data_IF_576275857443
#
_entry.id   IF_576275857443
#
_cell.length_a   1.000
_cell.length_b   1.000
_cell.length_c   1.000
_cell.angle_alpha   90.00
_cell.angle_beta   90.00
_cell.angle_gamma   90.00
#
_symmetry.space_group_name_H-M   'P 1'
#
loop_
_entity.id
_entity.type
_entity.pdbx_description
1 polymer ?
#
# COMPACT_ATOMS: atom_id res chain seq x y z
N UNK A 1 15.29 -9.43 8.45
CA UNK A 1 14.44 -7.98 8.67
C UNK A 1 14.55 -8.05 9.96
N UNK A 2 14.61 -6.70 10.99
CA UNK A 2 14.11 -7.03 12.28
C UNK A 2 12.65 -6.20 12.25
N UNK A 3 11.81 -6.05 13.24
CA UNK A 3 10.57 -5.86 13.57
C UNK A 3 10.55 -4.45 13.44
N UNK A 4 11.52 -3.94 14.43
CA UNK A 4 11.46 -2.35 14.12
C UNK A 4 12.32 -1.39 12.57
N UNK A 5 12.98 -2.60 12.06
CA UNK A 5 13.06 -2.11 10.56
C UNK A 5 11.76 -2.06 9.45
N UNK A 6 11.19 -3.23 9.71
CA UNK A 6 9.52 -3.12 8.79
C UNK A 6 8.76 -2.38 9.62
N UNK A 7 8.64 -2.12 10.79
CA UNK A 7 7.49 -0.88 11.31
C UNK A 7 7.93 0.34 10.33
N UNK A 8 9.16 0.73 10.64
CA UNK A 8 9.68 1.87 9.75
C UNK A 8 9.22 1.90 8.49
N UNK A 9 9.48 0.89 7.59
CA UNK A 9 9.13 0.42 6.22
C UNK A 9 7.63 1.17 6.23
N UNK A 10 6.81 0.06 7.24
CA UNK A 10 5.26 0.73 6.77
C UNK A 10 4.89 2.04 7.45
N UNK A 11 5.72 2.75 8.88
CA UNK A 11 5.59 4.10 8.42
C UNK A 11 6.02 5.43 7.17
N UNK A 12 6.72 4.83 6.54
CA UNK A 12 7.34 5.70 5.13
C UNK A 12 5.98 4.80 4.18
N UNK A 13 5.36 3.89 4.26
CA UNK A 13 4.41 3.07 3.08
C UNK A 13 3.37 4.06 3.19
N UNK A 14 2.97 4.27 4.69
CA UNK A 14 1.41 5.44 4.91
C UNK A 14 1.76 6.65 4.69
N UNK A 15 3.00 7.02 4.76
CA UNK A 15 3.24 8.67 4.59
C UNK A 15 3.28 8.60 3.12
N UNK A 16 4.00 8.14 2.53
CA UNK A 16 3.96 8.11 0.67
C UNK A 16 2.56 7.60 0.40
N UNK A 17 1.82 6.90 0.92
CA UNK A 17 0.51 6.78 0.57
C UNK A 17 -0.52 8.01 0.29
N UNK A 18 -0.35 8.40 1.99
CA UNK A 18 -1.38 9.95 2.17
C UNK A 18 -0.96 11.00 1.42
N UNK A 19 0.52 11.40 1.05
CA UNK A 19 1.13 12.59 0.44
C UNK A 19 0.54 12.02 -1.47
N UNK A 20 0.32 11.15 -2.19
CA UNK A 20 -0.31 10.88 -3.23
C UNK A 20 -1.37 10.54 -3.46
N UNK A 21 -2.27 10.47 -1.88
CA UNK A 21 -3.82 10.45 -2.76
C UNK A 21 -4.15 12.04 -2.05
N UNK A 22 -3.47 12.97 -0.86
CA UNK A 22 -3.40 13.96 -0.98
C UNK A 22 -3.16 14.69 -2.82
N UNK A 23 -1.88 14.79 -3.32
CA UNK A 23 -1.57 15.19 -4.82
C UNK A 23 -3.11 14.90 -5.87
N UNK A 24 -3.76 13.27 -6.09
CA UNK A 24 -4.76 12.89 -6.08
C UNK A 24 -6.50 13.38 -6.09
N UNK A 25 -5.91 13.83 -5.03
CA UNK A 25 -7.39 14.93 -4.53
C UNK A 25 -7.31 16.11 -5.35
N UNK A 26 -6.40 15.95 -6.32
CA UNK A 26 -6.70 17.42 -7.34
C UNK A 26 -6.82 17.38 -8.53
N UNK A 27 -7.90 16.12 -8.75
CA UNK A 27 -8.28 15.24 -10.00
C UNK A 27 -9.65 15.85 -9.95
N UNK A 28 -10.18 15.82 -10.89
CA UNK A 28 -11.95 15.56 -11.18
C UNK A 28 -12.01 14.25 -11.02
N UNK A 29 -13.72 13.57 -10.77
CA UNK A 29 -13.89 12.52 -10.68
C UNK A 29 -13.79 11.74 -12.38
N UNK A 30 -13.92 12.63 -12.96
CA UNK A 30 -13.70 12.02 -14.55
C UNK A 30 -12.29 11.65 -15.12
N UNK A 31 -11.32 12.83 -14.23
CA UNK A 31 -9.70 12.18 -14.71
C UNK A 31 -9.07 11.11 -13.38
N UNK A 32 -9.91 11.04 -12.38
CA UNK A 32 -9.60 9.88 -11.28
C UNK A 32 -9.49 8.68 -11.91
N UNK A 33 -10.93 8.43 -12.84
CA UNK A 33 -11.79 7.13 -13.66
C UNK A 33 -11.64 7.29 -15.16
N UNK A 34 -10.50 8.17 -15.55
CA UNK A 34 -10.71 8.42 -16.83
C UNK A 34 -9.59 7.28 -17.34
N UNK A 35 -9.88 6.56 -18.88
CA UNK A 35 -8.85 5.55 -19.14
C UNK A 35 -7.73 6.10 -19.84
N UNK A 36 -6.20 5.96 -18.90
CA UNK A 36 -5.41 6.45 -19.50
C UNK A 36 -3.83 5.26 -19.61
N UNK A 37 -3.77 5.19 -21.22
CA UNK A 37 -2.85 4.45 -21.71
C UNK A 37 -1.70 3.82 -20.59
N UNK A 38 -1.37 2.21 -20.33
CA UNK A 38 -0.71 1.99 -19.37
C UNK A 38 -1.42 1.44 -18.18
N UNK A 39 -0.35 0.75 -17.13
CA UNK A 39 -0.85 0.16 -15.87
C UNK A 39 -1.95 -0.47 -16.03
N UNK A 40 -3.05 -0.26 -15.02
CA UNK A 40 -4.48 -0.45 -14.92
C UNK A 40 -5.58 0.05 -15.46
N UNK A 41 -4.89 0.80 -16.55
CA UNK A 41 -5.58 1.64 -17.20
C UNK A 41 -5.81 2.85 -17.07
N UNK A 42 -6.72 3.24 -15.15
CA UNK A 42 -6.89 4.48 -14.52
C UNK A 42 -6.31 4.95 -13.04
N UNK A 43 -5.90 6.07 -12.96
CA UNK A 43 -5.23 6.04 -11.60
C UNK A 43 -6.16 5.55 -10.41
N UNK A 44 -7.91 5.24 -10.56
CA UNK A 44 -8.75 4.46 -9.62
C UNK A 44 -8.49 2.95 -10.20
N UNK A 45 -8.33 2.48 -10.97
CA UNK A 45 -8.08 1.00 -11.07
C UNK A 45 -6.50 0.59 -10.59
N UNK A 46 -5.22 2.05 -10.42
CA UNK A 46 -4.07 1.56 -9.94
C UNK A 46 -4.30 1.26 -8.65
N UNK A 47 -4.60 2.25 -7.81
CA UNK A 47 -5.41 2.66 -6.54
C UNK A 47 -5.77 1.54 -6.05
N UNK A 48 -7.02 1.00 -6.55
CA UNK A 48 -7.59 0.36 -6.13
C UNK A 48 -7.05 -1.31 -6.05
N UNK A 49 -6.00 -1.52 -7.05
CA UNK A 49 -5.37 -2.64 -7.50
C UNK A 49 -4.29 -2.74 -5.95
N UNK A 50 -3.25 -1.61 -5.70
CA UNK A 50 -2.85 -1.38 -4.82
C UNK A 50 -3.03 -1.69 -3.58
N UNK A 51 -4.19 -1.56 -3.16
CA UNK A 51 -5.27 -1.64 -1.74
C UNK A 51 -5.55 -2.79 -1.72
N UNK A 52 -5.95 -3.55 -2.38
CA UNK A 52 -5.87 -5.00 -2.95
C UNK A 52 -5.25 -5.90 -2.84
N UNK A 53 -4.21 -5.40 -3.36
CA UNK A 53 -2.95 -6.31 -3.02
C UNK A 53 -2.48 -6.27 -1.53
N UNK A 54 -2.20 -5.36 -0.96
CA UNK A 54 -2.03 -4.97 0.67
C UNK A 54 -2.45 -5.80 1.21
N UNK A 55 -3.98 -5.78 1.23
CA UNK A 55 -5.02 -6.39 1.96
C UNK A 55 -4.67 -7.71 1.92
N UNK A 56 -4.84 -8.23 1.08
CA UNK A 56 -4.55 -9.95 0.43
C UNK A 56 -3.56 -10.65 0.81
N UNK A 57 -1.99 -9.33 1.04
CA UNK A 57 -0.88 -9.88 1.97
C UNK A 57 -0.78 -9.89 3.49
N UNK A 58 -1.64 -9.21 4.22
CA UNK A 58 -2.16 -9.12 5.17
C UNK A 58 -3.15 -10.24 5.68
N UNK A 59 -3.85 -10.56 4.90
CA UNK A 59 -4.66 -12.01 4.91
C UNK A 59 -4.42 -13.25 4.76
N UNK A 60 -3.24 -13.05 3.91
CA UNK A 60 -2.02 -14.25 3.58
C UNK A 60 -1.19 -14.52 5.23
N UNK A 61 -0.73 -13.46 5.77
CA UNK A 61 -0.24 -13.35 6.77
C UNK A 61 -0.59 -13.58 8.46
N UNK A 62 -2.01 -13.65 8.14
CA UNK A 62 -2.53 -14.51 9.57
C UNK A 62 -3.62 -12.59 9.72
N UNK A 63 -3.21 -11.79 9.17
CA UNK A 63 -4.38 -10.59 9.70
C UNK A 63 -5.83 -10.92 9.14
N UNK A 64 -6.80 -9.98 9.26
CA UNK A 64 -7.80 -9.88 8.94
C UNK A 64 -8.26 -10.21 7.89
N UNK A 65 -9.33 -10.83 6.98
CA UNK A 65 -9.54 -11.30 6.18
C UNK A 65 -10.27 -10.81 4.96
N UNK A 66 -9.77 -10.95 3.83
CA UNK A 66 -10.11 -9.90 2.65
C UNK A 66 -11.21 -9.99 2.13
N UNK A 67 -11.88 -11.50 1.92
CA UNK A 67 -12.87 -11.67 1.35
C UNK A 67 -12.35 -12.08 -0.22
N UNK A 68 -12.82 -11.51 -1.03
CA UNK A 68 -13.20 -11.38 -2.59
C UNK A 68 -11.82 -10.15 -3.18
N UNK A 69 -11.31 -10.05 -4.03
CA UNK A 69 -10.58 -9.55 -4.97
C UNK A 69 -11.45 -7.77 -4.72
N UNK A 70 -10.89 -6.78 -4.78
CA UNK A 70 -11.35 -5.77 -4.71
C UNK A 70 -11.37 -5.35 -6.50
N UNK A 71 -12.99 -4.64 -6.58
CA UNK A 71 -13.19 -4.28 -8.19
C UNK A 71 -12.79 -2.80 -7.99
N UNK A 72 -12.16 -2.55 -9.28
CA UNK A 72 -12.68 -0.88 -9.03
C UNK A 72 -13.83 -0.14 -9.50
N UNK A 73 -14.86 -1.17 -10.03
CA UNK A 73 -15.81 -0.22 -9.69
C UNK A 73 -16.28 -0.28 -8.63
N UNK A 74 -16.05 -1.21 -7.66
CA UNK A 74 -16.81 -0.67 -6.59
C UNK A 74 -16.45 0.74 -5.41
N UNK A 75 -15.26 1.34 -5.60
CA UNK A 75 -14.82 2.47 -5.85
C UNK A 75 -15.21 3.78 -6.21
N UNK A 76 -15.93 4.52 -6.89
CA UNK A 76 -16.53 5.57 -7.42
C UNK A 76 -15.88 6.37 -7.41
N UNK A 77 -14.82 7.37 -6.29
CA UNK A 77 -14.72 8.19 -5.43
C UNK A 77 -13.88 8.03 -4.85
N UNK A 78 -12.46 8.65 -5.15
CA UNK A 78 -11.23 8.89 -4.08
C UNK A 78 -11.33 8.97 -2.58
N UNK A 79 -12.41 9.14 -2.31
CA UNK A 79 -12.91 9.19 -0.46
C UNK A 79 -13.15 7.77 -0.49
N UNK A 80 -14.17 7.18 -0.81
CA UNK A 80 -14.18 5.43 -1.08
C UNK A 80 -12.55 4.55 -0.68
N UNK A 81 -12.09 4.46 -2.10
CA UNK A 81 -10.71 4.53 -1.65
C UNK A 81 -9.84 4.40 -0.40
N UNK A 82 -9.94 5.86 0.15
CA UNK A 82 -9.41 6.03 1.22
C UNK A 82 -9.94 5.93 2.14
N UNK A 83 -11.05 5.51 2.24
CA UNK A 83 -12.03 5.25 3.80
C UNK A 83 -10.99 3.42 3.70
N UNK A 84 -11.39 2.81 2.44
CA UNK A 84 -10.85 1.93 3.09
C UNK A 84 -9.48 1.40 3.23
N UNK A 85 -8.47 2.25 2.53
CA UNK A 85 -7.35 2.63 2.76
C UNK A 85 -7.39 2.67 4.29
N UNK A 86 -7.57 3.85 4.78
CA UNK A 86 -7.34 3.46 6.37
C UNK A 86 -7.90 2.81 7.49
N UNK A 87 -8.97 1.75 6.69
CA UNK A 87 -9.30 0.64 7.75
C UNK A 87 -7.98 -0.11 7.45
N UNK A 88 -7.35 -0.83 5.93
CA UNK A 88 -6.44 -1.87 6.06
C UNK A 88 -4.98 -0.94 6.80
N UNK A 89 -5.07 0.01 6.85
CA UNK A 89 -4.00 0.48 7.77
C UNK A 89 -4.05 0.21 9.05
N UNK A 90 -5.30 0.39 9.66
CA UNK A 90 -5.30 0.03 10.77
C UNK A 90 -5.38 -1.04 11.82
N UNK A 91 -5.68 -1.77 10.64
CA UNK A 91 -5.50 -3.19 10.75
C UNK A 91 -4.26 -3.87 10.41
N UNK A 92 -3.61 -3.10 9.82
CA UNK A 92 -1.90 -3.97 9.34
C UNK A 92 -1.63 -3.89 9.93
N UNK A 93 -1.26 -2.26 10.47
CA UNK A 93 -0.70 -1.41 12.54
C UNK A 93 -0.82 -2.66 13.63
N UNK A 94 -2.57 -2.96 13.38
CA UNK A 94 -2.35 -3.92 14.31
C UNK A 94 -1.75 -5.24 14.78
N UNK A 95 -1.99 -5.36 13.55
CA UNK A 95 -1.37 -6.92 13.27
C UNK A 95 0.40 -6.70 13.50
N UNK A 96 0.95 -6.12 12.90
CA UNK A 96 2.53 -5.70 12.79
C UNK A 96 3.17 -5.47 14.57
N UNK A 97 2.38 -4.93 15.40
CA UNK A 97 2.63 -4.87 16.71
C UNK A 97 2.09 -6.39 18.05
N UNK A 98 1.72 -7.17 16.83
CA UNK A 98 1.38 -8.72 17.49
C UNK A 98 2.90 -9.76 17.42
N UNK A 99 3.23 -9.18 16.23
CA UNK A 99 4.37 -9.92 15.78
C UNK A 99 5.67 -9.96 16.61
N UNK A 100 6.24 -11.34 16.75
CA UNK A 100 7.94 -11.66 17.62
C UNK A 100 8.78 -11.35 16.38
N UNK A 101 9.79 -11.89 16.21
CA UNK A 101 10.92 -12.64 15.82
C UNK A 101 10.64 -13.30 14.63
N UNK A 102 10.26 -14.35 15.41
CA UNK A 102 9.94 -15.65 14.99
C UNK A 102 8.80 -16.17 14.14
N UNK A 103 7.96 -15.34 14.30
CA UNK A 103 6.86 -14.73 13.04
C UNK A 103 7.23 -14.29 11.80
N UNK A 104 7.73 -13.31 12.02
CA UNK A 104 8.98 -13.13 10.35
C UNK A 104 9.68 -14.11 9.83
N UNK A 105 10.08 -15.02 10.24
CA UNK A 105 10.52 -16.47 9.78
C UNK A 105 9.74 -17.51 9.20
N UNK A 106 8.50 -17.23 9.28
CA UNK A 106 7.39 -18.41 9.26
C UNK A 106 7.27 -18.53 7.61
N UNK A 107 7.08 -19.63 7.26
CA UNK A 107 6.96 -19.43 5.84
C UNK A 107 5.62 -19.43 5.60
N UNK A 108 5.03 -19.18 4.81
CA UNK A 108 3.70 -18.30 4.06
C UNK A 108 3.83 -19.08 2.42
N UNK A 109 3.00 -20.02 2.26
CA UNK A 109 2.51 -20.86 1.36
C UNK A 109 1.83 -19.67 0.19
N UNK A 110 1.85 -19.40 -1.22
CA UNK A 110 0.54 -18.68 -1.50
C UNK A 110 0.93 -18.96 -3.10
N UNK A 111 -0.24 -19.50 -3.69
CA UNK A 111 0.05 -19.14 -5.39
C UNK A 111 -1.05 -17.90 -5.56
N UNK A 112 -0.46 -17.75 -7.26
CA UNK A 112 -0.50 -16.20 -7.68
C UNK A 112 -1.60 -16.84 -9.17
N UNK A 113 -2.56 -16.74 -8.89
CA UNK A 113 -3.69 -17.07 -10.19
C UNK A 113 -3.91 -18.82 -9.76
N UNK A 114 -4.15 -19.80 -11.24
CA UNK A 114 -3.33 -20.73 -11.02
C UNK A 114 -2.09 -20.90 -11.56
N UNK A 115 -0.87 -20.45 -10.73
CA UNK A 115 0.02 -20.66 -11.08
C UNK A 115 0.88 -21.19 -10.07
N UNK A 116 1.92 -22.27 -10.17
CA UNK A 116 2.74 -22.75 -8.72
C UNK A 116 2.52 -22.15 -7.68
N UNK A 117 2.43 -23.14 -6.16
CA UNK A 117 2.65 -22.80 -5.03
C UNK A 117 3.83 -22.29 -4.36
N UNK A 118 4.22 -20.60 -4.08
CA UNK A 118 5.10 -20.65 -3.66
C UNK A 118 5.51 -20.42 -2.09
N UNK A 119 6.80 -20.85 -1.07
CA UNK A 119 6.81 -20.57 -0.07
C UNK A 119 7.78 -19.50 -0.09
N UNK A 120 7.77 -18.43 0.65
CA UNK A 120 8.46 -17.38 1.19
C UNK A 120 8.37 -16.96 2.46
N UNK A 121 9.51 -16.53 3.82
CA UNK A 121 9.23 -16.14 4.81
C UNK A 121 8.38 -14.83 4.77
N UNK A 122 7.30 -14.90 6.15
CA UNK A 122 6.20 -13.86 6.26
C UNK A 122 7.01 -12.36 6.17
N UNK A 123 8.59 -12.00 6.53
CA UNK A 123 8.77 -11.01 6.19
C UNK A 123 8.96 -10.57 4.94
N UNK A 124 9.63 -11.67 4.11
CA UNK A 124 9.66 -11.11 2.33
C UNK A 124 8.39 -10.67 2.01
N UNK A 125 7.05 -11.38 2.77
CA UNK A 125 5.47 -10.86 1.87
C UNK A 125 5.40 -9.63 2.16
N UNK A 126 5.57 -9.01 3.82
CA UNK A 126 5.09 -8.10 3.95
C UNK A 126 6.19 -6.90 3.48
N UNK A 127 7.40 -7.14 3.06
CA UNK A 127 8.70 -6.28 2.57
C UNK A 127 7.73 -5.95 1.14
N UNK A 128 7.30 -7.01 0.63
CA UNK A 128 6.83 -6.59 -1.04
C UNK A 128 6.16 -6.43 -1.30
N UNK A 129 5.03 -6.36 0.09
CA UNK A 129 3.35 -5.57 0.21
C UNK A 129 3.82 -3.98 -0.45
N UNK A 130 4.85 -3.14 0.38
CA UNK A 130 5.75 -2.20 0.42
C UNK A 130 6.11 -1.64 -0.87
N UNK A 131 7.17 -2.92 -1.46
CA UNK A 131 7.72 -2.61 -2.73
C UNK A 131 6.73 -2.75 -3.79
N UNK A 132 5.87 -3.60 -3.77
CA UNK A 132 5.13 -3.57 -4.71
C UNK A 132 3.98 -2.03 -4.65
N UNK A 133 3.89 -1.31 -3.82
CA UNK A 133 2.87 -0.19 -3.64
C UNK A 133 3.95 1.09 -3.83
N UNK A 134 5.47 0.88 -4.25
CA UNK A 134 6.22 1.75 -4.49
C UNK A 134 6.38 1.70 -5.92
N UNK A 135 6.26 0.56 -6.68
CA UNK A 135 5.86 0.36 -7.86
C UNK A 135 4.79 1.12 -8.53
N UNK A 136 3.84 0.57 -8.02
CA UNK A 136 3.02 1.27 -8.98
C UNK A 136 2.11 2.83 -8.03
N UNK A 137 2.78 3.32 -7.35
CA UNK A 137 2.83 5.21 -6.62
C UNK A 137 3.83 5.55 -8.12
N UNK A 138 4.98 5.01 -8.70
CA UNK A 138 5.63 5.91 -9.87
C UNK A 138 4.25 5.44 -10.81
N UNK A 139 3.63 4.36 -11.27
CA UNK A 139 2.58 4.53 -12.68
C UNK A 139 1.72 5.79 -12.28
N UNK A 140 1.33 5.56 -11.30
CA UNK A 140 0.16 6.96 -10.92
C UNK A 140 0.86 8.12 -10.79
N UNK A 141 2.06 8.10 -10.31
CA UNK A 141 2.44 9.25 -10.66
C UNK A 141 2.80 9.89 -12.36
N UNK A 142 3.10 8.88 -13.27
CA UNK A 142 3.36 8.90 -14.36
C UNK A 142 1.79 9.16 -15.08
N UNK A 143 0.85 8.92 -14.81
CA UNK A 143 -0.61 8.90 -15.01
C UNK A 143 -0.97 10.51 -14.91
N UNK A 144 -0.48 11.04 -13.12
CA UNK A 144 -1.15 12.56 -12.84
C UNK A 144 -0.18 13.14 -13.58
N UNK A 145 1.09 13.45 -14.41
CA UNK A 145 2.04 14.15 -15.20
C UNK A 145 1.02 14.15 -16.39
N UNK A 146 0.96 12.78 -17.07
CA UNK A 146 0.01 12.79 -18.38
C UNK A 146 -1.28 13.68 -18.00
N UNK A 147 -2.34 13.85 -17.26
CA UNK A 147 -2.98 14.42 -16.95
C UNK A 147 -2.49 15.95 -16.79
N UNK A 148 -1.48 16.64 -16.21
CA UNK A 148 -0.74 17.52 -16.24
C UNK A 148 -0.99 18.32 -14.77
N UNK A 149 -0.91 17.68 -13.94
CA UNK A 149 -1.06 17.47 -12.55
C UNK A 149 0.71 16.99 -11.89
N UNK A 150 0.59 17.60 -11.00
CA UNK A 150 2.63 17.06 -10.63
C UNK A 150 1.93 16.00 -8.89
N UNK A 151 2.32 14.83 -9.10
CA UNK A 151 2.17 13.33 -8.67
C UNK A 151 2.54 13.92 -6.97
N UNK A 152 3.45 15.64 -6.21
CA UNK A 152 4.16 15.47 -4.51
C UNK A 152 5.51 14.65 -5.00
N UNK A 153 5.35 14.91 -4.00
CA UNK A 153 7.44 14.34 -3.49
C UNK A 153 7.27 13.43 -2.05
N UNK A 154 7.27 12.21 -2.95
CA UNK A 154 7.33 10.83 -1.45
C UNK A 154 8.18 9.66 -1.38
N UNK A 155 9.82 10.60 -1.76
CA UNK A 155 10.75 9.83 -1.72
C UNK A 155 11.06 9.19 -0.57
N UNK A 156 11.55 7.95 0.17
CA UNK A 156 12.18 7.50 1.32
C UNK A 156 13.17 8.47 2.08
N UNK A 157 14.30 9.36 1.01
CA UNK A 157 14.94 10.14 1.26
C UNK A 157 14.11 11.24 1.89
N UNK A 158 13.16 11.90 1.35
CA UNK A 158 12.66 12.84 1.85
C UNK A 158 11.80 12.63 3.35
N UNK A 159 10.90 11.32 3.49
CA UNK A 159 10.63 10.91 4.45
C UNK A 159 11.94 10.65 5.59
N UNK A 160 12.84 10.47 5.71
CA UNK A 160 13.84 10.00 6.38
C UNK A 160 14.29 11.42 6.69
N UNK A 161 14.49 12.92 6.47
CA UNK A 161 14.92 14.00 5.95
C UNK A 161 13.82 14.69 7.16
N UNK A 162 13.04 14.78 7.15
CA UNK A 162 11.90 14.87 8.24
C UNK A 162 12.45 14.90 9.68
N UNK A 163 12.02 15.78 10.46
CA UNK A 163 12.22 15.36 11.63
C UNK A 163 11.51 14.42 12.09
N UNK A 164 12.17 13.79 13.27
CA UNK A 164 11.41 12.46 13.65
C UNK A 164 10.77 12.92 15.01
N UNK A 165 9.31 12.75 15.16
CA UNK A 165 8.76 13.25 16.44
C UNK A 165 9.55 11.85 17.53
N UNK A 166 10.30 12.95 18.33
CA UNK A 166 10.54 11.82 19.88
C UNK A 166 9.73 11.01 20.29
N UNK A 167 9.69 9.46 19.98
CA UNK A 167 8.53 8.85 21.13
C UNK A 167 8.57 9.06 22.54
N UNK A 168 7.24 10.04 22.84
CA UNK A 168 7.48 10.15 24.45
C UNK A 168 8.24 8.57 25.21
N UNK A 169 8.30 9.14 25.82
CA UNK A 169 9.03 8.00 26.75
C UNK A 169 8.24 6.80 27.23
N UNK A 170 7.70 5.54 26.91
CA UNK A 170 6.90 5.27 27.46
C UNK A 170 6.97 4.43 28.88
N UNK A 171 6.42 5.71 29.84
CA UNK A 171 6.50 5.17 30.93
C UNK A 171 5.78 4.12 31.74
#
# INVERSE_FOLDING_TARGET
MRLIDLERLYDYHYWANRRLLEAVSQLTPEQFTQNVAGSYGSIRSTLVHVLSAEWGWLDRCGGPPRGERLKAEDYPTLDSVIETWNRVERDMRAFLTQLTADDLSREIEFSLGSGPTHSIPMSGLLEHAVIHAVHHRGQVSLLMRMLGFAPGNYDLLVFDSQPRETPAARQ
#
